data_IF_949102427998
#
_entry.id   IF_949102427998
#
_cell.length_a   1.000
_cell.length_b   1.000
_cell.length_c   1.000
_cell.angle_alpha   90.00
_cell.angle_beta   90.00
_cell.angle_gamma   90.00
#
_symmetry.space_group_name_H-M   'P 1'
#
loop_
_entity.id
_entity.type
_entity.pdbx_description
1 polymer ?
#
# COMPACT_ATOMS: atom_id res chain seq x y z
N UNK A 1 0.28 -21.92 8.93
CA UNK A 1 -0.46 -21.11 9.35
C UNK A 1 -0.52 -20.86 10.55
N UNK A 2 -0.33 -20.47 10.86
CA UNK A 2 -0.15 -20.58 12.57
C UNK A 2 -1.37 -19.71 13.18
N UNK A 3 -2.31 -20.17 13.63
CA UNK A 3 -3.60 -19.28 14.42
C UNK A 3 -3.07 -18.46 15.26
N UNK A 4 -3.42 -16.94 14.75
CA UNK A 4 -3.11 -15.99 15.52
C UNK A 4 -4.19 -16.01 16.91
N UNK A 5 -3.72 -16.93 17.67
CA UNK A 5 -4.62 -17.21 18.86
C UNK A 5 -4.97 -15.48 19.46
N UNK A 6 -5.54 -15.34 20.22
CA UNK A 6 -5.61 -14.11 21.17
C UNK A 6 -5.65 -13.25 20.67
N UNK A 7 -6.52 -11.89 20.91
CA UNK A 7 -5.54 -10.38 20.80
C UNK A 7 -4.81 -9.99 22.35
N UNK A 8 -3.59 -10.70 22.31
CA UNK A 8 -2.28 -10.22 23.21
C UNK A 8 -2.09 -8.76 22.73
N UNK A 9 -2.27 -7.50 23.60
CA UNK A 9 -2.28 -6.58 23.55
C UNK A 9 -0.52 -6.49 23.78
N UNK A 10 0.50 -6.46 22.66
CA UNK A 10 1.95 -6.32 23.37
C UNK A 10 2.14 -4.99 23.94
N UNK A 11 1.49 -3.92 23.45
CA UNK A 11 1.72 -3.02 24.27
C UNK A 11 1.63 -2.87 25.85
N UNK A 12 0.68 -3.78 26.29
CA UNK A 12 0.16 -3.48 27.85
C UNK A 12 1.39 -4.85 28.55
N UNK A 13 2.34 -5.59 27.76
CA UNK A 13 2.81 -6.87 27.67
C UNK A 13 4.02 -6.80 27.98
N UNK A 14 4.62 -5.97 26.67
CA UNK A 14 5.69 -5.93 26.15
C UNK A 14 6.41 -4.26 26.04
N UNK A 15 5.46 -3.59 25.49
CA UNK A 15 5.75 -2.07 24.81
C UNK A 15 5.67 -1.33 26.67
N UNK A 16 5.51 -0.98 27.48
CA UNK A 16 6.13 -0.61 29.01
C UNK A 16 7.54 -1.00 29.08
N UNK A 17 7.89 -1.67 28.54
CA UNK A 17 9.20 -2.41 28.86
C UNK A 17 10.26 -0.99 28.26
N UNK A 18 9.87 -1.15 26.35
CA UNK A 18 10.70 -0.11 25.97
C UNK A 18 11.53 1.05 26.80
N UNK A 19 10.55 2.37 27.46
CA UNK A 19 11.20 2.56 28.44
C UNK A 19 12.25 2.74 29.51
N UNK A 20 12.72 1.77 29.48
CA UNK A 20 13.45 1.19 30.72
C UNK A 20 14.53 0.42 30.06
N UNK A 21 14.82 0.41 28.99
CA UNK A 21 15.80 -0.06 27.93
C UNK A 21 16.74 0.29 27.39
N UNK A 22 17.97 -0.23 28.31
CA UNK A 22 19.12 1.20 28.32
C UNK A 22 20.63 0.25 27.75
N UNK A 23 20.17 -1.13 26.95
CA UNK A 23 21.04 -2.06 26.36
C UNK A 23 20.85 -2.52 25.68
N UNK A 24 21.46 -3.05 24.43
CA UNK A 24 21.29 -3.91 22.96
C UNK A 24 20.33 -5.16 23.67
N UNK A 25 21.18 -5.82 25.12
CA UNK A 25 21.03 -7.19 25.02
C UNK A 25 19.02 -7.14 25.24
N UNK A 26 18.92 -5.81 26.08
CA UNK A 26 17.37 -5.75 26.77
C UNK A 26 16.44 -5.77 25.57
N UNK A 27 16.89 -4.91 24.39
CA UNK A 27 16.18 -4.84 23.40
C UNK A 27 15.80 -5.98 22.70
N UNK A 28 16.81 -6.67 22.34
CA UNK A 28 17.34 -7.83 21.87
C UNK A 28 16.32 -9.35 22.40
N UNK A 29 15.83 -9.23 23.59
CA UNK A 29 15.47 -9.94 24.36
C UNK A 29 13.70 -9.45 24.06
N UNK A 30 13.78 -8.57 24.55
CA UNK A 30 11.93 -7.53 23.84
C UNK A 30 11.80 -8.19 22.48
N UNK A 31 12.41 -7.76 21.65
CA UNK A 31 11.59 -8.31 20.34
C UNK A 31 12.17 -9.92 20.04
N UNK A 32 13.03 -10.58 20.51
CA UNK A 32 12.46 -11.69 20.54
C UNK A 32 11.33 -12.69 21.13
N UNK A 33 11.10 -11.47 22.17
CA UNK A 33 9.62 -12.33 23.13
C UNK A 33 8.18 -11.82 22.06
N UNK A 34 8.31 -10.73 21.54
CA UNK A 34 7.42 -10.26 20.30
C UNK A 34 7.34 -11.35 19.67
N UNK A 35 8.47 -11.52 19.18
CA UNK A 35 8.70 -12.96 17.47
C UNK A 35 7.73 -14.00 18.11
N UNK A 36 8.43 -14.47 19.22
CA UNK A 36 7.69 -15.35 19.77
C UNK A 36 6.08 -15.54 19.95
N UNK A 37 5.95 -14.45 20.54
CA UNK A 37 4.03 -13.91 20.44
C UNK A 37 3.31 -14.17 19.17
N UNK A 38 4.12 -13.59 18.36
CA UNK A 38 3.56 -13.26 16.86
C UNK A 38 3.79 -14.41 15.57
N UNK A 39 4.41 -15.58 15.99
CA UNK A 39 4.69 -16.92 15.46
C UNK A 39 5.53 -16.54 14.42
N UNK A 40 6.62 -15.55 14.75
CA UNK A 40 7.68 -15.14 13.48
C UNK A 40 9.29 -16.00 14.16
N UNK A 41 9.89 -16.24 13.28
CA UNK A 41 11.34 -16.94 13.53
C UNK A 41 11.70 -15.74 14.83
N UNK A 42 12.10 -16.87 15.71
CA UNK A 42 12.71 -15.83 16.95
C UNK A 42 14.41 -15.89 16.91
N UNK A 43 15.03 -15.72 18.25
CA UNK A 43 16.30 -16.38 18.34
C UNK A 43 17.31 -15.16 17.94
N UNK A 44 17.24 -14.09 18.10
CA UNK A 44 18.12 -12.83 17.37
C UNK A 44 19.39 -12.96 18.35
N UNK A 45 20.46 -12.42 17.79
CA UNK A 45 21.43 -12.18 18.72
C UNK A 45 21.51 -10.87 19.07
N UNK A 46 22.21 -10.20 19.89
CA UNK A 46 22.47 -8.79 19.79
C UNK A 46 23.26 -8.04 19.45
N UNK A 47 24.43 -9.08 18.77
CA UNK A 47 25.51 -8.49 17.62
C UNK A 47 24.58 -8.26 16.57
N UNK A 48 23.92 -8.84 16.46
CA UNK A 48 23.02 -9.23 14.72
C UNK A 48 21.95 -7.45 14.96
N UNK A 49 21.35 -7.32 16.34
CA UNK A 49 20.68 -6.20 16.29
C UNK A 49 21.63 -4.90 16.22
N UNK A 50 22.83 -5.13 16.60
CA UNK A 50 23.98 -4.16 17.14
C UNK A 50 23.96 -3.99 15.77
N UNK A 51 24.47 -4.97 14.83
CA UNK A 51 25.33 -4.54 13.38
C UNK A 51 23.76 -3.82 12.26
N UNK A 52 22.48 -4.35 12.31
CA UNK A 52 21.15 -4.11 12.02
C UNK A 52 21.13 -2.85 11.99
N UNK A 53 21.36 -2.19 13.54
CA UNK A 53 20.67 -0.96 13.41
C UNK A 53 21.96 0.01 13.38
N UNK A 54 23.56 -0.64 12.65
CA UNK A 54 24.32 0.50 11.89
C UNK A 54 24.20 0.63 11.00
N UNK A 55 23.54 1.63 9.96
CA UNK A 55 22.88 1.83 8.71
C UNK A 55 24.42 2.28 7.65
N UNK A 56 25.29 2.47 8.53
CA UNK A 56 26.90 2.26 7.44
C UNK A 56 27.07 0.89 7.06
N UNK A 57 26.29 0.42 7.71
CA UNK A 57 26.72 -1.70 6.90
C UNK A 57 25.35 -1.75 6.07
N UNK A 58 24.40 -1.10 5.48
CA UNK A 58 23.76 -1.20 4.67
C UNK A 58 23.83 -2.47 3.52
N UNK A 59 24.92 -2.50 2.94
CA UNK A 59 25.05 -3.67 1.98
C UNK A 59 25.09 -5.27 2.93
N UNK A 60 24.97 -5.47 4.00
CA UNK A 60 24.87 -6.56 4.58
C UNK A 60 23.37 -6.51 4.94
N UNK A 61 22.97 -5.75 5.62
CA UNK A 61 21.23 -5.61 5.58
C UNK A 61 19.92 -5.58 4.61
N UNK A 62 20.62 -5.24 3.70
CA UNK A 62 19.70 -4.59 2.70
C UNK A 62 20.02 -5.07 1.11
N UNK A 63 19.11 -5.47 0.16
CA UNK A 63 19.10 -5.48 -1.23
C UNK A 63 18.36 -4.33 -1.68
N UNK A 64 19.08 -3.90 -2.77
CA UNK A 64 18.48 -2.36 -3.35
C UNK A 64 17.79 -3.07 -4.93
N UNK A 65 16.28 -2.80 -5.20
CA UNK A 65 15.73 -2.90 -6.16
C UNK A 65 15.43 -1.54 -7.36
N UNK A 66 15.25 -1.67 -8.48
CA UNK A 66 14.38 -0.33 -9.05
C UNK A 66 13.47 -1.18 -9.94
N UNK A 67 12.88 -0.56 -9.73
CA UNK A 67 10.88 -0.67 -10.33
C UNK A 67 10.35 0.19 -11.01
N UNK A 68 10.07 0.03 -12.06
CA UNK A 68 9.20 1.32 -13.12
C UNK A 68 7.89 1.29 -12.85
N UNK A 69 8.16 3.03 -12.71
CA UNK A 69 7.10 3.67 -12.39
C UNK A 69 5.75 3.49 -13.40
N UNK A 70 4.51 3.44 -13.50
CA UNK A 70 3.41 3.39 -14.43
C UNK A 70 3.83 4.85 -15.41
N UNK A 71 4.03 5.58 -15.15
CA UNK A 71 3.81 6.43 -15.74
C UNK A 71 5.59 7.28 -16.16
N UNK A 72 6.21 6.36 -15.99
CA UNK A 72 7.86 6.95 -16.54
C UNK A 72 8.67 7.03 -14.95
N UNK A 73 10.07 6.62 -15.55
CA UNK A 73 11.00 6.63 -14.35
C UNK A 73 10.90 5.33 -13.32
N UNK A 74 11.63 5.46 -12.61
CA UNK A 74 12.03 4.31 -11.55
C UNK A 74 11.81 5.00 -10.33
N UNK A 75 11.34 3.75 -9.54
CA UNK A 75 11.39 3.29 -7.89
C UNK A 75 12.16 2.35 -7.40
N UNK A 76 13.45 3.20 -6.01
CA UNK A 76 14.40 2.34 -5.88
C UNK A 76 13.11 1.87 -4.81
N UNK A 77 13.28 0.42 -4.62
CA UNK A 77 12.97 -0.80 -3.32
C UNK A 77 14.13 -1.71 -2.43
N UNK A 78 13.86 -0.74 -1.41
CA UNK A 78 15.41 -1.57 -0.28
C UNK A 78 14.74 -2.65 0.46
N UNK A 79 15.07 -3.89 -0.20
CA UNK A 79 14.63 -4.65 0.71
C UNK A 79 15.55 -5.49 1.83
N UNK A 80 14.97 -5.49 3.15
CA UNK A 80 15.62 -6.08 4.13
C UNK A 80 15.85 -7.27 3.83
N UNK A 81 17.36 -7.91 4.36
CA UNK A 81 17.62 -9.62 4.55
C UNK A 81 16.84 -10.24 5.29
N UNK A 82 16.82 -11.54 5.42
CA UNK A 82 16.06 -12.30 6.41
C UNK A 82 16.08 -12.16 7.77
N UNK A 83 17.10 -11.89 7.89
CA UNK A 83 17.42 -11.75 9.97
C UNK A 83 16.72 -10.13 10.24
N UNK A 84 17.34 -9.38 9.78
CA UNK A 84 16.34 -7.68 10.00
C UNK A 84 14.60 -8.09 9.23
N UNK A 85 14.33 -8.33 8.23
CA UNK A 85 13.18 -8.54 8.03
C UNK A 85 12.73 -9.04 9.11
N UNK A 86 12.72 -10.15 10.14
CA UNK A 86 11.99 -10.88 10.95
C UNK A 86 12.33 -9.81 12.17
N UNK A 87 13.59 -9.34 12.44
CA UNK A 87 13.40 -7.96 13.81
C UNK A 87 12.72 -6.81 13.47
N UNK A 88 12.51 -6.27 12.04
CA UNK A 88 11.02 -5.17 11.46
C UNK A 88 10.18 -5.94 11.65
N UNK A 89 9.38 -7.30 11.59
CA UNK A 89 8.32 -7.71 11.71
C UNK A 89 7.80 -7.72 13.01
N UNK A 90 8.48 -8.32 13.73
CA UNK A 90 8.50 -8.20 15.09
C UNK A 90 7.98 -6.42 16.09
N UNK A 91 8.64 -5.95 15.30
CA UNK A 91 8.68 -4.30 15.79
C UNK A 91 7.97 -3.49 15.60
N UNK A 92 7.31 -3.86 13.99
CA UNK A 92 6.30 -3.43 13.40
C UNK A 92 4.83 -3.98 14.07
N UNK A 93 4.65 -5.09 14.31
CA UNK A 93 3.74 -5.77 15.84
C UNK A 93 3.27 -4.69 16.48
N UNK A 94 4.84 -4.96 17.62
CA UNK A 94 4.62 -3.58 18.83
C UNK A 94 3.90 -2.23 18.21
N UNK A 95 4.80 -1.99 17.53
CA UNK A 95 4.43 -0.19 16.81
C UNK A 95 3.28 -0.24 16.66
N UNK A 96 2.04 -1.20 16.09
CA UNK A 96 0.63 -1.17 15.77
C UNK A 96 -0.01 -1.48 16.58
N UNK A 97 0.42 -1.54 17.97
CA UNK A 97 -0.52 -1.67 19.22
C UNK A 97 -0.27 -0.32 20.07
N UNK A 98 0.95 0.53 19.53
CA UNK A 98 0.79 1.95 19.87
C UNK A 98 0.18 3.00 19.04
N UNK A 99 -0.10 2.30 17.87
CA UNK A 99 -0.17 3.54 16.66
C UNK A 99 -1.60 3.73 17.16
N UNK A 100 -2.20 4.60 16.96
CA UNK A 100 -3.90 5.30 17.38
C UNK A 100 -3.97 6.25 15.76
N UNK A 101 -4.86 5.50 14.85
CA UNK A 101 -4.83 6.44 14.01
C UNK A 101 -5.60 7.64 13.92
N UNK A 102 -4.95 8.63 13.40
CA UNK A 102 -6.14 9.95 13.58
C UNK A 102 -7.25 9.62 11.98
N UNK A 103 -8.44 10.44 12.72
CA UNK A 103 -9.85 10.41 11.69
C UNK A 103 -9.47 10.49 10.38
N UNK A 104 -8.53 11.19 9.83
CA UNK A 104 -7.97 11.91 8.30
C UNK A 104 -7.27 10.52 7.79
N UNK A 105 -6.47 9.49 8.73
CA UNK A 105 -5.60 8.95 7.84
C UNK A 105 -5.85 7.49 7.24
N UNK A 106 -6.21 7.21 6.39
CA UNK A 106 -6.89 5.87 5.92
C UNK A 106 -5.63 4.97 5.51
N UNK A 107 -4.51 5.75 4.65
CA UNK A 107 -3.22 4.58 4.01
C UNK A 107 -2.53 3.94 5.03
N UNK A 108 -2.01 2.47 4.95
CA UNK A 108 -1.87 1.92 5.99
C UNK A 108 -2.58 1.58 7.54
N UNK A 109 -3.46 1.87 7.67
CA UNK A 109 -4.00 1.67 8.91
C UNK A 109 -5.16 0.19 8.86
N UNK A 110 -5.22 -0.18 9.81
CA UNK A 110 -6.31 -1.47 9.87
C UNK A 110 -7.43 -0.98 9.62
N UNK A 111 -8.23 -2.04 9.11
CA UNK A 111 -9.44 -1.61 8.78
C UNK A 111 -10.35 -0.06 7.98
N UNK A 112 -8.97 0.42 7.61
CA UNK A 112 -9.43 1.04 6.46
C UNK A 112 -8.95 1.31 5.07
N UNK A 113 -9.86 1.38 3.79
CA UNK A 113 -9.37 1.47 2.87
C UNK A 113 -9.39 2.27 1.98
N UNK A 114 -9.23 2.09 0.85
CA UNK A 114 -9.37 3.59 -0.09
C UNK A 114 -10.94 3.76 -0.80
N UNK A 115 -11.80 2.60 -0.39
CA UNK A 115 -12.96 3.12 -0.35
C UNK A 115 -13.65 3.63 0.04
N UNK A 116 -13.30 3.66 1.32
CA UNK A 116 -13.48 4.52 3.07
C UNK A 116 -13.27 5.69 2.92
N UNK A 117 -11.54 6.02 2.21
CA UNK A 117 -10.97 7.32 1.90
C UNK A 117 -12.13 8.33 1.37
N UNK A 118 -12.05 7.41 -0.32
CA UNK A 118 -12.96 7.79 -1.61
C UNK A 118 -14.62 8.24 -1.50
N UNK A 119 -15.06 7.58 0.04
CA UNK A 119 -16.34 7.80 0.51
C UNK A 119 -16.56 8.98 1.21
N UNK A 120 -15.34 9.93 1.81
CA UNK A 120 -15.56 11.41 2.86
C UNK A 120 -15.49 12.02 1.52
N UNK A 121 -15.38 11.93 0.00
CA UNK A 121 -15.58 12.83 -0.75
C UNK A 121 -16.52 12.98 -1.76
N UNK A 122 -17.75 12.12 -1.40
CA UNK A 122 -19.07 12.03 -2.65
C UNK A 122 -19.53 13.28 -2.57
N UNK A 123 -19.89 13.70 -3.93
CA UNK A 123 -20.98 14.42 -4.08
C UNK A 123 -20.27 15.69 -4.01
N UNK A 124 -19.23 15.76 -3.70
CA UNK A 124 -18.27 17.27 -3.66
C UNK A 124 -18.22 18.12 -4.82
N UNK A 125 -18.24 19.42 -4.88
CA UNK A 125 -18.01 20.05 -6.24
C UNK A 125 -16.75 20.17 -6.70
N UNK A 126 -16.16 20.26 -5.62
CA UNK A 126 -14.37 20.09 -6.11
C UNK A 126 -13.45 19.66 -5.19
N UNK A 127 -12.67 18.81 -5.88
CA UNK A 127 -11.52 18.22 -5.15
C UNK A 127 -10.17 18.40 -5.41
N UNK A 128 -9.46 18.62 -4.61
CA UNK A 128 -7.73 19.03 -4.65
C UNK A 128 -7.15 18.05 -4.39
N UNK A 129 -6.49 17.29 -5.20
CA UNK A 129 -5.63 15.72 -5.34
C UNK A 129 -4.26 16.24 -5.15
N UNK A 130 -3.51 15.98 -3.85
CA UNK A 130 -2.09 16.35 -3.68
C UNK A 130 -1.42 15.56 -3.28
N UNK A 131 -0.19 15.24 -4.04
CA UNK A 131 0.65 14.20 -3.65
C UNK A 131 2.00 15.11 -2.91
N UNK A 132 2.41 14.25 -2.06
CA UNK A 132 4.16 14.61 -1.19
C UNK A 132 4.93 13.96 -2.09
N UNK A 133 6.05 14.79 -2.58
CA UNK A 133 7.46 14.26 -3.72
C UNK A 133 8.46 13.44 -2.46
N UNK A 134 8.52 12.44 -3.06
CA UNK A 134 9.21 11.08 -2.34
C UNK A 134 9.24 11.36 -0.91
N UNK A 135 8.06 10.72 -0.42
CA UNK A 135 7.53 10.53 0.67
C UNK A 135 8.08 9.89 1.73
N UNK A 136 8.27 8.70 1.46
CA UNK A 136 9.87 7.85 2.33
C UNK A 136 10.81 8.29 2.56
N UNK A 137 11.49 8.52 1.69
CA UNK A 137 12.87 9.39 1.69
C UNK A 137 13.09 10.93 2.43
N UNK A 138 11.66 11.74 2.62
CA UNK A 138 11.85 12.93 3.17
C UNK A 138 11.79 12.89 4.97
N UNK A 139 11.61 11.51 4.88
CA UNK A 139 11.33 11.10 6.44
C UNK A 139 12.90 10.60 7.21
N UNK A 140 13.30 11.26 7.98
CA UNK A 140 14.76 11.23 8.25
C UNK A 140 15.07 10.31 9.36
N UNK A 141 15.97 9.69 10.22
CA UNK A 141 16.07 8.91 10.97
C UNK A 141 15.71 9.60 12.30
N UNK A 142 16.41 10.73 12.48
CA UNK A 142 15.99 11.84 13.34
C UNK A 142 14.17 12.20 13.70
N UNK A 143 13.57 12.15 12.25
CA UNK A 143 11.71 12.46 12.97
C UNK A 143 11.56 10.92 13.16
N UNK A 144 11.79 9.76 12.98
CA UNK A 144 11.90 8.52 13.48
C UNK A 144 12.03 8.45 15.02
N UNK A 145 13.29 8.73 15.50
CA UNK A 145 13.70 8.54 16.76
C UNK A 145 12.81 9.81 17.52
N UNK A 146 12.21 10.98 16.93
CA UNK A 146 11.80 12.31 18.31
C UNK A 146 10.24 11.03 18.11
N UNK A 147 9.54 10.34 17.23
CA UNK A 147 8.12 9.65 17.63
C UNK A 147 8.36 8.75 18.48
N UNK A 148 9.49 8.11 18.51
CA UNK A 148 10.02 6.61 19.09
C UNK A 148 10.05 7.08 21.17
N UNK A 149 11.17 8.52 21.21
CA UNK A 149 11.07 9.15 22.07
C UNK A 149 9.14 9.49 22.51
N UNK A 150 8.59 10.38 21.81
CA UNK A 150 7.35 10.27 21.94
C UNK A 150 5.98 10.08 22.50
N UNK A 151 5.53 10.34 23.36
CA UNK A 151 4.07 9.56 23.49
C UNK A 151 3.30 8.86 22.57
N UNK A 152 2.34 8.09 22.36
CA UNK A 152 2.61 7.09 23.26
C UNK A 152 3.44 5.74 23.78
N UNK A 153 4.94 6.02 22.87
CA UNK A 153 5.58 4.64 22.72
C UNK A 153 7.05 5.04 23.96
N UNK A 154 7.37 6.45 23.77
CA UNK A 154 7.69 6.76 25.30
C UNK A 154 9.66 5.86 25.43
N UNK A 155 10.10 5.51 23.98
CA UNK A 155 11.59 4.32 24.53
C UNK A 155 12.40 5.09 25.53
N UNK A 156 13.41 4.81 25.82
CA UNK A 156 14.86 5.11 26.53
C UNK A 156 15.35 5.69 24.93
N UNK A 157 16.29 6.64 25.24
CA UNK A 157 17.28 7.43 24.16
C UNK A 157 18.05 6.37 23.59
N UNK A 158 18.48 5.30 23.86
CA UNK A 158 18.96 4.10 23.77
C UNK A 158 18.33 3.04 22.66
N UNK A 159 17.36 2.91 23.45
CA UNK A 159 16.45 2.07 22.69
C UNK A 159 15.69 2.78 21.13
N UNK A 160 15.16 4.06 21.42
CA UNK A 160 14.92 4.96 20.15
C UNK A 160 15.87 5.29 19.50
N UNK A 161 17.82 4.85 19.73
CA UNK A 161 18.65 5.37 18.78
C UNK A 161 18.96 3.94 17.99
N UNK A 162 18.82 2.72 18.49
CA UNK A 162 18.90 1.21 18.04
C UNK A 162 17.54 1.17 17.16
N UNK A 163 16.42 1.55 17.49
CA UNK A 163 14.85 1.32 16.54
C UNK A 163 15.09 2.10 15.10
N UNK A 164 15.48 3.71 15.77
CA UNK A 164 15.45 4.25 14.60
C UNK A 164 16.72 3.52 13.43
N UNK A 165 17.97 3.42 13.99
CA UNK A 165 18.93 3.12 13.23
C UNK A 165 17.99 1.57 12.27
N UNK A 166 17.94 1.05 13.05
CA UNK A 166 17.18 -0.65 12.14
C UNK A 166 16.22 -0.09 11.55
N UNK A 167 15.20 1.29 11.37
CA UNK A 167 14.31 1.38 10.40
C UNK A 167 14.43 1.95 9.44
N UNK A 168 15.65 2.47 9.27
CA UNK A 168 15.98 3.18 8.36
C UNK A 168 16.97 2.70 7.37
N UNK A 169 17.84 3.37 6.47
CA UNK A 169 18.57 2.84 5.22
C UNK A 169 19.43 4.10 4.84
N UNK A 170 20.76 4.04 4.41
CA UNK A 170 21.45 4.57 4.05
C UNK A 170 20.66 5.32 2.50
N UNK A 171 20.71 6.38 2.49
CA UNK A 171 20.40 7.34 1.04
C UNK A 171 21.35 8.52 0.80
N UNK A 172 21.64 9.22 -0.49
CA UNK A 172 22.68 10.06 -0.39
C UNK A 172 22.15 11.25 0.27
N UNK A 173 20.97 11.43 0.79
CA UNK A 173 20.75 12.97 1.48
C UNK A 173 20.82 12.27 3.24
N UNK A 174 20.98 10.97 3.37
CA UNK A 174 21.33 10.78 4.89
C UNK A 174 20.71 9.68 5.18
N UNK A 175 20.64 8.86 6.65
CA UNK A 175 19.31 8.45 6.73
C UNK A 175 17.64 8.36 6.89
N UNK A 176 16.99 7.69 5.97
CA UNK A 176 15.76 7.80 5.63
C UNK A 176 14.64 6.62 5.82
N UNK A 177 13.71 6.65 5.96
CA UNK A 177 12.90 5.53 5.59
C UNK A 177 12.85 4.72 4.66
N UNK A 178 12.62 3.32 4.11
CA UNK A 178 12.60 2.95 2.49
C UNK A 178 11.20 2.50 2.49
N UNK A 179 11.71 2.91 1.01
CA UNK A 179 10.82 1.77 0.74
C UNK A 179 10.75 0.63 0.39
N UNK A 180 10.12 0.09 1.91
CA UNK A 180 10.24 -2.19 1.39
C UNK A 180 10.42 -2.26 2.85
N UNK A 181 10.41 -1.40 3.69
CA UNK A 181 10.69 -2.05 4.83
C UNK A 181 9.06 -1.93 5.38
N UNK A 182 8.97 -3.39 6.35
CA UNK A 182 7.72 -3.54 7.10
C UNK A 182 7.50 -2.42 8.11
N UNK A 183 7.99 -2.08 8.91
CA UNK A 183 7.99 -0.69 9.74
C UNK A 183 7.98 0.60 9.07
N UNK A 184 8.06 0.98 7.61
CA UNK A 184 7.41 2.51 7.28
C UNK A 184 6.29 3.01 7.21
N UNK A 185 5.24 1.90 6.74
CA UNK A 185 3.91 2.48 6.46
C UNK A 185 3.42 2.35 8.42
N UNK A 186 3.79 2.01 9.01
CA UNK A 186 3.21 2.50 10.22
C UNK A 186 4.02 3.66 10.96
N UNK A 187 5.61 3.63 10.83
CA UNK A 187 5.94 5.03 11.34
C UNK A 187 6.12 6.33 10.26
N UNK A 188 5.85 6.15 9.11
CA UNK A 188 5.12 7.19 8.42
C UNK A 188 4.01 7.64 8.90
N UNK A 189 3.08 7.09 9.05
CA UNK A 189 1.95 7.37 9.51
C UNK A 189 1.88 8.24 10.80
N UNK A 190 2.82 7.98 11.96
CA UNK A 190 2.85 8.75 12.93
C UNK A 190 4.26 10.05 13.00
N UNK A 191 5.45 9.73 12.14
CA UNK A 191 5.54 11.43 11.67
C UNK A 191 4.55 12.35 11.24
N UNK A 192 3.88 11.74 10.67
CA UNK A 192 2.63 12.74 9.77
C UNK A 192 1.46 13.00 10.77
N UNK A 193 1.58 12.91 11.67
CA UNK A 193 0.12 12.93 12.87
C UNK A 193 -0.03 14.19 12.90
N UNK A 194 0.84 15.02 13.41
CA UNK A 194 1.10 16.56 13.46
C UNK A 194 0.17 17.50 12.21
N UNK A 195 1.02 16.63 11.33
CA UNK A 195 0.78 17.25 9.96
C UNK A 195 -0.65 17.37 9.85
N UNK A 196 -1.28 16.02 10.08
CA UNK A 196 -2.12 15.82 9.49
C UNK A 196 -3.69 16.85 10.38
N UNK A 197 -3.36 17.26 12.16
CA UNK A 197 -4.02 17.72 12.94
C UNK A 197 -3.95 18.94 11.95
N UNK A 198 -2.96 19.48 11.76
CA UNK A 198 -2.70 20.93 11.44
C UNK A 198 -3.54 20.84 10.07
N UNK A 199 -3.47 20.29 8.87
CA UNK A 199 -4.24 20.42 7.56
C UNK A 199 -5.59 20.22 7.87
N UNK A 200 -6.30 19.11 8.88
CA UNK A 200 -7.87 18.91 9.01
C UNK A 200 -7.85 20.30 9.55
N UNK A 201 -7.35 20.86 10.75
CA UNK A 201 -8.11 22.51 11.06
C UNK A 201 -8.09 23.16 10.10
N UNK A 202 -6.75 23.74 8.98
CA UNK A 202 -7.02 24.34 7.96
C UNK A 202 -8.16 23.97 6.80
N UNK A 203 -8.26 23.14 6.17
CA UNK A 203 -9.39 22.38 5.84
C UNK A 203 -10.66 22.89 6.52
N UNK A 204 -11.04 22.47 8.05
CA UNK A 204 -11.91 22.76 9.01
C UNK A 204 -12.23 24.15 8.51
N UNK A 205 -11.32 25.12 8.53
CA UNK A 205 -11.85 26.62 8.38
C UNK A 205 -12.28 27.24 7.43
N UNK A 206 -11.87 26.56 6.13
CA UNK A 206 -13.08 26.44 4.87
C UNK A 206 -13.91 25.64 4.37
N UNK A 207 -14.38 24.92 5.46
CA UNK A 207 -15.54 23.98 5.12
C UNK A 207 -15.29 22.66 4.32
N UNK A 208 -14.05 22.66 4.41
CA UNK A 208 -13.76 21.54 3.05
C UNK A 208 -12.78 20.21 3.93
N UNK A 209 -13.42 19.21 3.63
CA UNK A 209 -13.19 17.87 3.91
C UNK A 209 -11.68 17.48 3.66
N UNK A 210 -11.36 16.96 4.67
CA UNK A 210 -9.41 16.43 4.50
C UNK A 210 -9.39 14.93 4.82
N UNK A 211 -8.74 14.26 4.00
CA UNK A 211 -7.99 12.80 3.96
C UNK A 211 -6.91 12.82 3.79
N UNK A 212 -6.08 11.93 4.41
CA UNK A 212 -4.55 11.43 3.25
C UNK A 212 -4.61 9.94 3.10
N UNK A 213 -3.95 9.15 1.99
CA UNK A 213 -4.01 8.13 1.94
C UNK A 213 -2.20 7.67 1.72
N UNK A 214 -1.96 7.56 2.55
CA UNK A 214 -0.24 7.26 2.85
C UNK A 214 0.49 9.01 2.31
N UNK A 215 0.82 9.14 0.67
CA UNK A 215 1.80 9.98 -0.01
C UNK A 215 0.38 10.87 -0.55
N UNK A 216 -0.78 10.36 -0.44
CA UNK A 216 -1.80 11.28 -1.60
C UNK A 216 -2.69 11.92 -0.76
N UNK A 217 -2.90 13.11 -0.76
CA UNK A 217 -3.84 14.47 0.32
C UNK A 217 -4.92 14.70 -0.55
N UNK A 218 -6.07 14.81 0.07
CA UNK A 218 -7.25 15.41 -0.51
C UNK A 218 -8.42 16.13 0.00
N UNK A 219 -8.25 16.76 -0.35
CA UNK A 219 -9.39 18.01 0.10
C UNK A 219 -10.63 18.33 -0.60
N UNK A 220 -11.82 18.49 -0.16
CA UNK A 220 -12.94 18.66 -1.00
C UNK A 220 -14.30 19.80 -0.43
N UNK A 221 -14.34 20.53 -1.34
CA UNK A 221 -15.44 21.28 -0.96
C UNK A 221 -16.61 21.52 -2.09
N UNK A 222 -17.42 22.26 -1.47
CA UNK A 222 -18.64 22.36 -2.21
C UNK A 222 -18.69 24.29 -2.94
N UNK A 223 -17.58 24.70 -2.11
CA UNK A 223 -17.60 25.71 -2.48
C UNK A 223 -15.56 26.22 -2.93
N UNK A 224 -15.72 27.30 -4.10
CA UNK A 224 -14.53 27.70 -5.12
C UNK A 224 -13.11 27.36 -4.34
N UNK A 225 -13.18 27.27 -3.31
CA UNK A 225 -11.66 27.77 -2.24
C UNK A 225 -10.32 27.02 -2.32
N UNK A 226 -10.73 26.30 -2.81
CA UNK A 226 -9.57 24.67 -3.52
C UNK A 226 -8.61 25.29 -4.34
N UNK A 227 -8.42 26.49 -5.05
CA UNK A 227 -7.41 26.49 -6.17
C UNK A 227 -6.19 26.62 -6.21
N UNK A 228 -5.65 26.05 -6.70
CA UNK A 228 -3.98 25.80 -6.54
C UNK A 228 -3.03 27.36 -6.62
N UNK A 229 -4.26 27.94 -7.12
CA UNK A 229 -3.40 29.74 -6.96
C UNK A 229 -4.10 30.35 -5.72
N UNK A 230 -4.75 29.89 -4.95
CA UNK A 230 -5.20 30.41 -3.77
C UNK A 230 -4.72 30.31 -2.38
N UNK A 231 -5.18 30.89 -1.31
CA UNK A 231 -4.59 31.37 -0.07
C UNK A 231 -4.31 29.87 0.34
N UNK A 232 -5.39 28.92 0.32
CA UNK A 232 -5.64 27.66 1.16
C UNK A 232 -4.88 26.67 0.67
N UNK A 233 -4.32 26.77 -0.75
CA UNK A 233 -3.20 26.10 -1.20
C UNK A 233 -1.67 26.76 -0.56
N UNK A 234 -1.53 27.66 -0.42
CA UNK A 234 -0.15 28.20 -0.13
C UNK A 234 -0.50 28.09 1.66
N UNK A 235 -1.23 27.96 2.02
CA UNK A 235 -0.99 27.40 3.77
C UNK A 235 -0.91 25.64 4.03
N UNK A 236 -1.39 24.84 2.85
CA UNK A 236 -1.28 23.92 2.71
C UNK A 236 0.54 23.39 2.40
N UNK A 237 0.71 24.23 1.50
CA UNK A 237 2.23 24.28 1.30
C UNK A 237 3.24 24.53 2.59
N UNK A 238 3.08 25.46 3.14
CA UNK A 238 3.42 26.01 4.20
C UNK A 238 3.42 25.16 5.43
N UNK A 239 2.23 24.82 5.95
CA UNK A 239 2.41 23.49 6.68
C UNK A 239 3.36 22.25 6.80
N UNK A 240 2.69 21.78 5.06
CA UNK A 240 3.63 20.65 4.59
C UNK A 240 5.36 20.73 5.04
N UNK A 241 5.46 22.14 4.49
CA UNK A 241 6.90 22.18 4.45
C UNK A 241 7.69 22.46 6.08
N UNK A 242 6.94 22.92 6.67
CA UNK A 242 7.28 22.92 8.29
C UNK A 242 7.90 21.83 8.55
N UNK A 243 6.84 20.36 8.19
CA UNK A 243 7.05 18.88 8.95
C UNK A 243 7.74 18.44 7.90
N UNK A 244 9.17 19.05 6.98
CA UNK A 244 10.09 18.80 6.18
C UNK A 244 10.01 17.92 4.78
N UNK A 245 8.57 17.97 4.75
CA UNK A 245 7.99 17.79 3.41
C UNK A 245 8.05 18.47 1.98
N UNK A 246 7.20 18.20 0.89
CA UNK A 246 7.51 19.00 -0.33
C UNK A 246 5.95 18.43 -1.05
N UNK A 247 5.57 19.24 -1.61
CA UNK A 247 4.50 19.11 -2.73
C UNK A 247 5.02 18.69 -3.92
N UNK A 248 3.83 17.81 -4.53
CA UNK A 248 4.27 17.74 -5.73
C UNK A 248 3.54 18.29 -6.68
N UNK A 249 3.85 18.87 -7.25
CA UNK A 249 3.16 20.15 -8.26
C UNK A 249 2.66 19.19 -9.66
N UNK A 250 3.67 18.53 -10.16
CA UNK A 250 3.22 18.02 -11.64
C UNK A 250 2.00 16.81 -10.96
N UNK A 251 1.64 16.34 -9.83
CA UNK A 251 0.87 15.61 -9.36
C UNK A 251 -0.67 16.55 -9.27
N UNK A 252 -0.72 17.34 -8.62
CA UNK A 252 -1.52 18.19 -7.98
C UNK A 252 -2.89 18.58 -9.09
N UNK A 253 -3.59 18.21 -8.71
CA UNK A 253 -5.05 18.57 -9.58
C UNK A 253 -5.89 18.94 -8.79
N UNK A 254 -6.68 20.23 -9.51
CA UNK A 254 -8.17 20.69 -9.16
C UNK A 254 -8.95 19.62 -9.52
N UNK A 255 -9.93 18.95 -9.60
CA UNK A 255 -11.29 18.20 -10.14
C UNK A 255 -12.75 18.70 -10.19
N UNK A 256 -13.47 19.49 -10.57
CA UNK A 256 -14.26 19.87 -10.60
C UNK A 256 -15.65 19.09 -11.42
N UNK A 257 -16.75 19.11 -10.44
CA UNK A 257 -18.21 18.41 -10.93
C UNK A 257 -18.53 18.29 -12.50
N UNK A 258 -18.89 17.75 -13.06
CA UNK A 258 -19.28 17.65 -14.28
C UNK A 258 -18.61 16.74 -14.98
N UNK A 259 -16.60 16.52 -14.49
CA UNK A 259 -15.65 15.70 -14.89
C UNK A 259 -15.79 14.80 -13.91
N UNK A 260 -15.10 13.29 -14.28
CA UNK A 260 -14.88 12.41 -13.56
C UNK A 260 -14.08 12.49 -12.74
N UNK A 261 -14.21 12.50 -11.17
CA UNK A 261 -13.71 12.59 -10.20
C UNK A 261 -13.15 11.52 -9.92
N UNK A 262 -11.62 11.40 -9.25
CA UNK A 262 -10.75 10.53 -8.66
C UNK A 262 -10.75 10.54 -7.42
N UNK A 263 -10.13 9.54 -6.72
CA UNK A 263 -9.27 9.66 -5.13
C UNK A 263 -8.58 8.30 -5.43
N UNK A 264 -7.76 8.36 -5.13
CA UNK A 264 -6.82 6.94 -4.65
C UNK A 264 -7.17 6.32 -6.04
N UNK A 265 -7.17 6.64 -7.06
CA UNK A 265 -7.91 5.57 -8.22
C UNK A 265 -9.58 4.63 -8.20
N UNK A 266 -10.35 5.35 -7.16
CA UNK A 266 -11.58 5.76 -6.76
C UNK A 266 -12.22 6.41 -7.55
N UNK A 267 -13.58 6.48 -8.09
CA UNK A 267 -14.15 7.07 -9.01
C UNK A 267 -15.42 7.47 -8.25
N UNK A 268 -15.65 9.21 -7.35
CA UNK A 268 -16.39 10.02 -6.79
C UNK A 268 -17.47 10.52 -7.64
N UNK A 269 -18.60 10.27 -7.42
CA UNK A 269 -19.72 10.90 -8.20
C UNK A 269 -20.92 10.74 -6.77
N UNK A 270 -21.81 10.83 -7.42
CA UNK A 270 -22.90 10.45 -5.83
C UNK A 270 -22.77 9.17 -5.57
N UNK A 271 -21.72 8.45 -5.78
CA UNK A 271 -21.33 7.06 -5.37
C UNK A 271 -20.08 6.80 -5.22
N UNK A 272 -19.02 6.32 -4.23
CA UNK A 272 -17.85 5.65 -5.11
C UNK A 272 -18.27 4.46 -6.07
N UNK A 273 -17.18 4.64 -7.32
CA UNK A 273 -17.01 3.20 -7.98
C UNK A 273 -16.01 2.99 -8.56
N UNK A 274 -16.20 1.99 -9.22
CA UNK A 274 -14.36 1.27 -9.85
C UNK A 274 -15.05 2.25 -11.22
N UNK A 275 -13.81 2.43 -11.96
CA UNK A 275 -13.41 3.32 -13.58
C UNK A 275 -14.53 1.82 -14.68
N UNK A 276 -14.90 2.71 -15.23
CA UNK A 276 -15.95 1.93 -16.40
C UNK A 276 -14.79 1.13 -17.15
N UNK A 277 -13.51 1.50 -17.52
CA UNK A 277 -12.19 0.41 -17.60
C UNK A 277 -11.92 -0.79 -17.22
N UNK A 278 -12.27 0.00 -15.74
CA UNK A 278 -11.83 -1.56 -14.89
C UNK A 278 -12.89 -2.50 -15.03
N UNK A 279 -14.15 -2.52 -14.86
CA UNK A 279 -15.47 -2.85 -15.24
C UNK A 279 -15.41 -3.67 -16.04
N UNK A 280 -14.86 -3.09 -17.52
CA UNK A 280 -14.96 -3.46 -18.42
C UNK A 280 -13.85 -4.70 -18.92
N UNK A 281 -12.65 -4.39 -18.65
CA UNK A 281 -11.63 -5.87 -17.91
C UNK A 281 -12.18 -6.94 -17.34
N UNK A 282 -12.62 -6.98 -16.64
CA UNK A 282 -13.33 -7.89 -15.95
C UNK A 282 -14.16 -8.65 -16.94
N UNK A 283 -15.24 -7.96 -17.56
CA UNK A 283 -15.90 -8.26 -18.56
C UNK A 283 -15.41 -8.92 -19.55
N UNK A 284 -14.14 -8.65 -20.41
CA UNK A 284 -13.66 -9.18 -21.60
C UNK A 284 -12.96 -10.17 -20.81
N UNK A 285 -12.59 -10.32 -19.69
CA UNK A 285 -11.99 -11.42 -19.48
C UNK A 285 -12.68 -12.85 -19.59
N UNK A 286 -13.84 -12.07 -18.36
CA UNK A 286 -14.90 -13.68 -18.52
C UNK A 286 -15.60 -14.16 -19.47
N UNK A 287 -15.39 -13.01 -20.91
CA UNK A 287 -16.26 -12.90 -21.86
C UNK A 287 -15.28 -14.26 -22.29
N UNK A 288 -14.32 -14.10 -22.57
CA UNK A 288 -13.05 -14.72 -23.08
C UNK A 288 -12.96 -16.03 -22.69
N UNK A 289 -13.07 -15.87 -21.64
CA UNK A 289 -12.94 -17.35 -20.73
C UNK A 289 -14.18 -18.24 -21.27
N UNK A 290 -15.32 -17.68 -21.23
CA UNK A 290 -16.22 -18.72 -21.56
C UNK A 290 -16.82 -18.63 -23.05
N UNK A 291 -16.14 -17.83 -24.07
CA UNK A 291 -16.06 -18.13 -25.51
C UNK A 291 -15.04 -19.28 -25.88
N UNK A 292 -13.71 -18.97 -25.44
CA UNK A 292 -12.89 -19.15 -26.54
C UNK A 292 -12.07 -20.42 -25.21
N UNK A 293 -12.50 -20.36 -24.02
CA UNK A 293 -11.54 -21.47 -22.77
C UNK A 293 -10.72 -20.53 -21.90
N UNK A 294 -9.96 -21.51 -21.23
CA UNK A 294 -9.59 -20.65 -20.05
C UNK A 294 -8.13 -20.61 -20.07
N UNK A 295 -7.46 -21.46 -21.46
CA UNK A 295 -6.08 -21.34 -21.53
C UNK A 295 -6.06 -20.22 -22.94
N UNK A 296 -6.81 -19.39 -23.65
CA UNK A 296 -6.63 -18.49 -24.77
C UNK A 296 -6.95 -17.61 -23.54
N UNK A 297 -8.21 -17.37 -22.63
CA UNK A 297 -8.37 -16.07 -22.11
C UNK A 297 -7.15 -15.76 -20.99
N UNK A 298 -6.36 -16.72 -20.64
CA UNK A 298 -4.98 -16.86 -19.47
C UNK A 298 -4.12 -15.99 -20.28
N UNK A 299 -3.91 -16.57 -21.83
CA UNK A 299 -3.23 -16.08 -22.80
C UNK A 299 -3.32 -15.05 -23.37
N UNK A 300 -3.53 -13.99 -23.30
CA UNK A 300 -4.72 -13.08 -24.04
C UNK A 300 -4.38 -11.64 -22.24
N UNK A 301 -4.96 -12.16 -21.45
CA UNK A 301 -4.55 -11.62 -20.16
C UNK A 301 -2.71 -11.63 -20.08
N UNK A 302 -2.00 -12.38 -19.92
CA UNK A 302 -0.24 -12.55 -20.29
C UNK A 302 -0.08 -11.22 -21.32
N UNK A 303 -0.92 -11.36 -22.39
CA UNK A 303 -0.55 -10.80 -23.55
C UNK A 303 -0.74 -8.90 -23.35
N UNK A 304 -1.78 -8.74 -22.87
CA UNK A 304 -2.29 -7.35 -22.14
C UNK A 304 -1.38 -7.06 -20.95
N UNK A 305 -0.65 -7.94 -20.24
CA UNK A 305 0.45 -7.54 -19.41
C UNK A 305 1.37 -7.06 -19.76
N UNK A 306 1.95 -8.08 -20.99
CA UNK A 306 3.03 -7.92 -21.23
C UNK A 306 2.89 -6.29 -22.11
N UNK A 307 1.90 -6.09 -23.26
CA UNK A 307 1.86 -4.78 -23.45
C UNK A 307 1.99 -3.29 -22.87
N UNK A 308 1.51 -3.97 -21.37
CA UNK A 308 1.57 -3.00 -20.59
C UNK A 308 3.00 -2.57 -19.61
N UNK A 309 3.63 -3.40 -19.18
CA UNK A 309 5.12 -3.56 -18.45
C UNK A 309 6.04 -3.96 -19.00
N UNK A 310 5.87 -4.15 -20.04
CA UNK A 310 6.70 -4.38 -20.90
C UNK A 310 7.64 -5.72 -20.90
N UNK A 311 8.40 -6.27 -22.20
CA UNK A 311 9.55 -7.85 -21.86
C UNK A 311 10.33 -7.41 -20.58
N UNK A 312 9.98 -7.89 -19.50
CA UNK A 312 10.80 -8.48 -18.37
C UNK A 312 11.47 -9.58 -18.50
N UNK A 313 13.02 -10.02 -17.89
CA UNK A 313 13.55 -11.12 -18.38
C UNK A 313 13.32 -11.52 -16.61
N UNK A 314 12.50 -13.18 -17.28
CA UNK A 314 12.25 -14.06 -16.06
C UNK A 314 10.54 -13.41 -15.48
N UNK A 315 9.87 -13.24 -16.50
CA UNK A 315 8.31 -13.20 -16.26
C UNK A 315 7.43 -14.62 -16.55
N UNK A 316 6.98 -15.09 -15.76
CA UNK A 316 5.98 -16.50 -16.01
C UNK A 316 5.43 -16.61 -17.45
N UNK A 317 5.67 -17.66 -17.84
CA UNK A 317 5.11 -18.05 -19.17
C UNK A 317 3.87 -18.47 -18.68
N UNK A 318 2.87 -18.19 -17.95
CA UNK A 318 1.76 -18.45 -17.90
C UNK A 318 1.00 -17.85 -16.43
N UNK A 319 0.01 -17.27 -16.73
CA UNK A 319 -0.67 -16.85 -15.00
C UNK A 319 -2.01 -17.38 -14.80
N UNK A 320 -2.19 -17.19 -13.47
CA UNK A 320 -3.77 -17.89 -12.85
C UNK A 320 -5.05 -16.63 -13.09
N UNK A 321 -5.20 -16.68 -13.93
CA UNK A 321 -6.51 -16.24 -14.63
C UNK A 321 -7.34 -16.30 -13.59
N UNK A 322 -7.63 -17.09 -13.06
CA UNK A 322 -8.74 -17.31 -12.00
C UNK A 322 -8.68 -16.62 -10.62
N UNK A 323 -7.20 -16.84 -10.23
CA UNK A 323 -6.60 -15.81 -9.32
C UNK A 323 -6.80 -14.52 -9.26
N UNK A 324 -6.58 -13.73 -10.82
CA UNK A 324 -6.20 -12.28 -10.87
C UNK A 324 -7.75 -12.14 -11.28
N UNK A 325 -8.69 -12.80 -11.88
CA UNK A 325 -10.28 -12.48 -12.04
C UNK A 325 -11.16 -12.36 -10.02
N UNK A 326 -10.60 -13.33 -10.02
CA UNK A 326 -10.83 -13.14 -8.57
C UNK A 326 -10.15 -12.15 -7.22
N UNK A 327 -8.84 -11.28 -7.27
CA UNK A 327 -8.65 -10.36 -6.76
C UNK A 327 -9.37 -9.30 -7.14
N UNK A 328 -9.36 -9.11 -8.71
CA UNK A 328 -10.01 -7.70 -9.67
C UNK A 328 -12.11 -7.96 -9.12
N UNK A 329 -12.71 -8.87 -8.67
CA UNK A 329 -13.88 -9.14 -8.18
C UNK A 329 -13.75 -8.41 -6.87
N UNK A 330 -12.62 -9.14 -5.52
CA UNK A 330 -12.59 -8.43 -4.58
C UNK A 330 -12.16 -7.00 -4.49
N UNK A 331 -11.48 -6.73 -5.50
CA UNK A 331 -11.70 -5.10 -4.91
C UNK A 331 -13.29 -4.51 -5.70
N UNK A 332 -13.46 -4.71 -6.36
CA UNK A 332 -15.02 -4.06 -7.14
C UNK A 332 -16.24 -4.32 -5.77
N UNK A 333 -15.95 -5.62 -5.13
CA UNK A 333 -16.83 -5.57 -4.24
C UNK A 333 -16.29 -4.46 -2.63
N UNK A 334 -15.33 -4.62 -2.33
CA UNK A 334 -14.60 -3.61 -1.49
C UNK A 334 -15.06 -1.91 -1.73
N UNK A 335 -15.20 -1.77 -3.06
CA UNK A 335 -15.38 -0.69 -3.53
C UNK A 335 -16.83 0.08 -4.11
N UNK A 336 -18.04 -0.84 -4.63
CA UNK A 336 -19.03 -0.77 -4.84
C UNK A 336 -20.23 -1.63 -3.91
N UNK A 337 -19.44 -1.98 -2.76
CA UNK A 337 -20.42 -3.22 -2.07
C UNK A 337 -20.51 -4.01 -2.56
N UNK A 338 -21.43 -5.35 -1.54
CA UNK A 338 -21.40 -6.56 -2.11
C UNK A 338 -22.70 -6.77 -2.63
N UNK A 339 -23.84 -6.00 -2.42
CA UNK A 339 -25.08 -5.38 -3.08
C UNK A 339 -25.23 -5.26 -4.51
N UNK A 340 -23.66 -4.69 -5.57
CA UNK A 340 -24.00 -3.73 -6.23
C UNK A 340 -24.28 -4.62 -7.80
N UNK A 341 -25.30 -4.53 -8.08
CA UNK A 341 -25.62 -5.64 -9.23
C UNK A 341 -24.34 -5.73 -10.28
N UNK A 342 -23.56 -4.75 -10.63
CA UNK A 342 -22.82 -4.83 -11.67
C UNK A 342 -21.47 -6.05 -10.80
N UNK A 343 -21.26 -5.88 -10.02
CA UNK A 343 -20.46 -6.87 -9.04
C UNK A 343 -21.02 -8.17 -8.96
N UNK A 344 -22.01 -8.29 -8.42
CA UNK A 344 -23.21 -9.80 -8.33
C UNK A 344 -23.28 -10.72 -10.07
N UNK A 345 -23.62 -9.17 -10.23
CA UNK A 345 -23.61 -10.09 -12.32
C UNK A 345 -22.38 -10.96 -13.01
N UNK A 346 -21.18 -10.51 -12.41
CA UNK A 346 -19.97 -10.86 -12.86
C UNK A 346 -19.21 -11.74 -11.79
N UNK A 347 -19.26 -12.01 -10.40
CA UNK A 347 -19.12 -12.46 -9.81
C UNK A 347 -19.76 -14.24 -9.57
N UNK A 348 -21.05 -13.99 -9.97
CA UNK A 348 -21.83 -15.14 -10.45
C UNK A 348 -21.26 -15.92 -12.24
N UNK A 349 -21.49 -15.22 -12.67
CA UNK A 349 -20.31 -15.45 -14.05
C UNK A 349 -18.87 -15.79 -13.66
N UNK A 350 -18.64 -15.48 -12.97
CA UNK A 350 -16.88 -15.96 -12.34
C UNK A 350 -16.86 -17.33 -11.89
N UNK A 351 -17.92 -17.26 -10.63
CA UNK A 351 -18.39 -18.62 -9.97
C UNK A 351 -19.17 -19.95 -10.97
N UNK A 352 -20.03 -19.57 -11.75
CA UNK A 352 -20.35 -20.41 -12.86
C UNK A 352 -18.91 -21.27 -13.58
N UNK A 353 -18.40 -20.30 -13.93
CA UNK A 353 -16.68 -20.81 -14.93
C UNK A 353 -16.29 -21.59 -14.15
N UNK A 354 -15.66 -20.99 -12.95
CA UNK A 354 -14.75 -21.91 -12.05
C UNK A 354 -15.70 -23.03 -11.48
N UNK A 355 -16.98 -23.27 -11.09
CA UNK A 355 -17.00 -24.37 -10.88
C UNK A 355 -17.60 -25.50 -12.13
N UNK A 356 -17.46 -24.90 -13.71
CA UNK A 356 -17.14 -26.15 -14.89
C UNK A 356 -16.26 -26.50 -15.01
N UNK A 357 -15.28 -26.02 -14.10
CA UNK A 357 -14.03 -26.00 -14.64
C UNK A 357 -13.23 -25.71 -15.68
N UNK A 358 -11.75 -26.09 -15.97
CA UNK A 358 -10.76 -25.24 -16.96
C UNK A 358 -11.60 -26.24 -18.23
N UNK A 359 -12.27 -26.07 -19.21
CA UNK A 359 -12.82 -26.79 -20.46
C UNK A 359 -11.44 -26.52 -21.39
N UNK A 360 -11.04 -27.15 -22.25
CA UNK A 360 -10.27 -26.96 -23.35
C UNK A 360 -11.07 -26.24 -23.78
N UNK A 361 -10.71 -25.14 -25.11
CA UNK A 361 -11.05 -24.78 -26.26
C UNK A 361 -11.57 -25.06 -26.79
N UNK A 362 -12.72 -25.50 -27.44
CA UNK A 362 -14.17 -25.72 -28.29
C UNK A 362 -13.70 -25.51 -29.46
N UNK A 363 -13.06 -24.50 -30.24
CA UNK A 363 -12.24 -23.57 -31.49
C UNK A 363 -11.13 -23.50 -31.51
N UNK A 364 -10.49 -24.27 -31.51
CA UNK A 364 -8.96 -24.14 -31.93
C UNK A 364 -8.83 -24.57 -33.74
N UNK A 365 -9.40 -23.28 -34.46
CA UNK A 365 -8.81 -23.00 -35.93
C UNK A 365 -7.38 -22.58 -35.65
N UNK A 366 -6.60 -23.68 -35.99
CA UNK A 366 -5.10 -23.17 -36.79
C UNK A 366 -4.84 -22.07 -37.37
N UNK A 367 -4.35 -20.87 -36.55
CA UNK A 367 -4.56 -19.88 -37.84
C UNK A 367 -5.22 -18.80 -37.26
N UNK A 368 -5.91 -18.94 -36.24
CA UNK A 368 -6.51 -17.47 -35.51
C UNK A 368 -5.70 -17.24 -34.34
N UNK A 369 -5.18 -16.03 -34.44
CA UNK A 369 -4.30 -15.66 -33.28
C UNK A 369 -4.85 -14.50 -32.02
N UNK A 370 -5.88 -14.75 -31.00
CA UNK A 370 -6.90 -13.82 -30.28
C UNK A 370 -6.10 -12.69 -30.24
N UNK A 371 -5.26 -12.35 -30.88
CA UNK A 371 -4.56 -10.59 -31.06
C UNK A 371 -5.34 -9.70 -31.81
N UNK A 372 -6.25 -10.61 -33.15
CA UNK A 372 -6.77 -9.94 -34.07
C UNK A 372 -8.26 -9.57 -33.90
N UNK A 373 -8.72 -10.23 -33.25
CA UNK A 373 -10.39 -9.99 -33.51
C UNK A 373 -11.02 -8.76 -32.58
N UNK A 374 -10.18 -8.38 -31.64
CA UNK A 374 -9.99 -7.02 -30.80
C UNK A 374 -10.90 -5.79 -31.46
N UNK A 375 -11.80 -5.35 -31.43
CA UNK A 375 -11.72 -4.18 -31.89
C UNK A 375 -12.00 -3.04 -30.99
N UNK A 376 -10.97 -3.37 -29.80
CA UNK A 376 -10.84 -2.75 -28.66
C UNK A 376 -9.62 -2.72 -27.70
N UNK A 377 -8.84 -1.52 -28.29
CA UNK A 377 -7.80 -1.77 -27.36
C UNK A 377 -8.06 -1.53 -25.58
N UNK A 378 -7.99 -2.42 -25.08
CA UNK A 378 -8.04 -2.19 -23.35
C UNK A 378 -6.50 -2.36 -22.55
N UNK A 379 -6.25 -0.89 -22.77
CA UNK A 379 -5.35 -0.76 -21.59
C UNK A 379 -5.61 -0.71 -20.29
N UNK A 380 -4.85 -1.72 -19.34
CA UNK A 380 -4.96 -2.32 -17.71
C UNK A 380 -4.64 -3.23 -17.34
N UNK A 381 -3.97 -3.26 -16.37
CA UNK A 381 -3.53 -4.02 -15.33
C UNK A 381 -3.39 -5.39 -14.77
N UNK A 382 -2.34 -5.94 -15.26
CA UNK A 382 -2.04 -7.27 -14.38
C UNK A 382 -0.68 -7.90 -13.83
N UNK A 383 -0.30 -7.83 -12.70
CA UNK A 383 0.71 -8.28 -11.64
C UNK A 383 1.31 -9.75 -11.72
N UNK A 384 2.38 -9.82 -12.04
CA UNK A 384 2.89 -10.99 -11.97
C UNK A 384 3.41 -11.89 -10.77
N UNK A 385 3.08 -12.97 -10.39
CA UNK A 385 4.07 -13.91 -8.96
C UNK A 385 5.43 -13.99 -9.36
N UNK A 386 6.15 -13.69 -8.34
CA UNK A 386 7.62 -13.70 -8.38
C UNK A 386 8.14 -15.38 -8.52
N UNK A 387 9.52 -15.36 -8.89
CA UNK A 387 10.10 -16.53 -9.01
C UNK A 387 10.56 -16.69 -7.29
N UNK A 388 10.70 -18.15 -7.06
CA UNK A 388 11.51 -18.65 -5.75
C UNK A 388 12.67 -18.00 -5.65
N UNK A 389 12.81 -16.91 -4.48
CA UNK A 389 14.33 -15.92 -4.32
C UNK A 389 13.99 -14.63 -3.69
N UNK A 390 12.96 -13.98 -5.36
CA UNK A 390 12.44 -12.97 -5.03
C UNK A 390 10.97 -12.55 -5.09
N UNK A 391 10.20 -13.70 -4.70
CA UNK A 391 8.93 -14.01 -4.39
C UNK A 391 8.79 -13.01 -3.01
N UNK A 392 9.51 -13.22 -1.79
CA UNK A 392 9.12 -12.34 -0.21
C UNK A 392 8.65 -10.99 -0.56
N UNK A 393 9.54 -10.27 -1.49
CA UNK A 393 9.30 -8.79 -1.46
C UNK A 393 8.52 -8.31 -2.07
N UNK A 394 8.49 -9.06 -3.69
CA UNK A 394 7.25 -8.59 -4.46
C UNK A 394 6.09 -8.90 -3.80
N UNK A 395 5.75 -10.33 -3.14
CA UNK A 395 4.68 -10.58 -2.80
C UNK A 395 4.32 -9.53 -1.34
N UNK A 396 5.26 -9.21 -0.86
CA UNK A 396 5.14 -8.39 0.39
C UNK A 396 4.68 -6.84 0.30
N UNK A 397 5.59 -6.33 -1.08
CA UNK A 397 4.44 -5.03 -1.63
C UNK A 397 3.05 -5.51 -2.61
N UNK A 398 3.05 -6.68 -2.99
CA UNK A 398 1.81 -6.66 -3.47
C UNK A 398 1.16 -7.21 -1.97
N UNK A 399 1.40 -8.37 -1.45
CA UNK A 399 1.02 -8.25 0.04
C UNK A 399 0.48 -7.59 0.84
N UNK A 400 1.11 -6.33 0.94
CA UNK A 400 0.89 -5.27 1.75
C UNK A 400 0.11 -4.40 1.73
N UNK A 401 -0.11 -4.29 -0.04
CA UNK A 401 -1.09 -3.78 -0.76
C UNK A 401 -2.47 -4.93 -0.84
N UNK A 402 -2.40 -6.10 -0.60
CA UNK A 402 -2.68 -6.73 -1.47
C UNK A 402 -3.31 -7.71 0.49
N UNK A 403 -2.32 -7.92 1.35
CA UNK A 403 -2.42 -8.38 2.68
C UNK A 403 -3.37 -7.59 3.17
N UNK A 404 -3.56 -5.70 3.28
CA UNK A 404 -4.80 -5.41 3.71
C UNK A 404 -5.79 -5.73 2.95
N UNK A 405 -6.19 -6.44 2.02
CA UNK A 405 -7.02 -6.61 1.35
C UNK A 405 -7.53 -8.62 1.47
N UNK A 406 -6.41 -9.19 1.73
CA UNK A 406 -6.57 -10.49 1.79
C UNK A 406 -6.46 -11.46 3.45
N UNK A 407 -5.96 -10.33 4.66
CA UNK A 407 -5.80 -10.73 5.75
C UNK A 407 -7.40 -10.16 6.02
N UNK A 408 -8.31 -9.84 5.43
CA UNK A 408 -9.90 -9.13 5.59
C UNK A 408 -10.48 -10.54 5.26
N UNK A 409 -10.18 -11.59 4.82
CA UNK A 409 -11.07 -12.34 3.68
C UNK A 409 -10.86 -13.75 4.68
N UNK A 410 -10.20 -14.13 5.42
CA UNK A 410 -9.59 -15.34 6.28
C UNK A 410 -10.13 -15.16 7.68
N UNK A 411 -10.76 -13.86 8.14
CA UNK A 411 -11.20 -13.89 9.28
C UNK A 411 -12.49 -12.91 9.36
N UNK A 412 -13.19 -12.91 8.69
CA UNK A 412 -15.01 -12.67 8.79
C UNK A 412 -15.49 -14.18 9.33
#
# INVERSE_FOLDING_TARGET
MARRNQNINLKTTIGNQLQYIYSVDELTNVLNDVAKQIGVQAGFRTNQLQCFSDTGKDDRRTTRYRMRKKHGGTRAIVAPHSSLLFMLQAFNALLQDFYVPTPWCYGFVRDKSVAQNAQQHVGKRYILNIDLKDFFPSITRQMVEDVLLAEPIKCSTEAARLLSGLCTATEPQGDVLPQGFPTSPTLSNMVCRKMDEELAAAAQRIGATYTRYADDMTFSSDSDVLRTTGSFYMQVSTIVEKYGFRLNERKTRLQRRGRRQQITGVVVSDKVNVTREYARQIRTLLYMWERYGYEDASEKALWNYRNQHGKTKGHSKRINLSAVLRGRLSYMKMVKGEADPTYLKLWNKYCALHAAGYPKSKTRKRGMHPANDDPMHVGGYLGDPPRRGCALVVAFFALLAFAGLLAWNLYA
#
